data_IF_922515336523
#
_entry.id   IF_922515336523
#
_cell.length_a   1.000
_cell.length_b   1.000
_cell.length_c   1.000
_cell.angle_alpha   90.00
_cell.angle_beta   90.00
_cell.angle_gamma   90.00
#
_symmetry.space_group_name_H-M   'P 1'
#
loop_
_entity.id
_entity.type
_entity.pdbx_description
1 polymer ?
#
# COMPACT_ATOMS: atom_id res chain seq x y z
N UNK A 1 -23.10 -48.63 27.02
CA UNK A 1 -21.80 -47.78 26.77
C UNK A 1 -20.87 -48.85 25.82
N UNK A 2 -21.17 -49.30 24.70
CA UNK A 2 -20.21 -50.04 24.31
C UNK A 2 -18.80 -49.35 24.25
N UNK A 3 -17.88 -50.01 24.92
CA UNK A 3 -16.45 -49.93 25.31
C UNK A 3 -16.09 -49.58 23.81
N UNK A 4 -15.65 -48.78 23.03
CA UNK A 4 -14.70 -48.05 21.99
C UNK A 4 -13.44 -48.99 22.15
N UNK A 5 -13.03 -50.10 21.36
CA UNK A 5 -11.92 -51.11 21.62
C UNK A 5 -10.82 -50.87 20.29
N UNK A 6 -9.88 -49.96 21.62
CA UNK A 6 -8.49 -49.54 20.87
C UNK A 6 -7.94 -50.64 20.27
N UNK A 7 -8.14 -51.87 20.12
CA UNK A 7 -7.79 -52.91 19.35
C UNK A 7 -7.97 -53.15 17.74
N UNK A 8 -9.71 -52.59 17.68
CA UNK A 8 -9.82 -53.05 16.59
C UNK A 8 -9.12 -51.83 15.23
N UNK A 9 -8.94 -52.64 14.47
CA UNK A 9 -8.48 -52.20 13.25
C UNK A 9 -9.45 -50.83 12.36
N UNK A 10 -10.23 -50.34 12.77
CA UNK A 10 -11.21 -49.68 12.16
C UNK A 10 -11.12 -48.56 13.16
N UNK A 11 -11.27 -48.60 14.52
CA UNK A 11 -11.13 -47.42 15.19
C UNK A 11 -9.91 -46.82 15.16
N UNK A 12 -8.79 -48.05 15.07
CA UNK A 12 -7.32 -47.27 15.05
C UNK A 12 -6.91 -46.46 13.72
N UNK A 13 -7.87 -47.09 12.62
CA UNK A 13 -7.81 -46.05 11.45
C UNK A 13 -8.37 -44.78 11.33
N UNK A 14 -9.79 -44.59 12.04
CA UNK A 14 -10.22 -43.47 12.50
C UNK A 14 -9.81 -42.69 12.86
N UNK A 15 -9.04 -42.94 14.41
CA UNK A 15 -8.06 -42.04 15.48
C UNK A 15 -6.79 -41.69 14.64
N UNK A 16 -6.40 -42.46 13.74
CA UNK A 16 -5.53 -42.37 12.63
C UNK A 16 -5.50 -40.75 11.92
N UNK A 17 -7.08 -41.33 11.12
CA UNK A 17 -7.22 -39.88 10.46
C UNK A 17 -7.65 -38.48 10.95
N UNK A 18 -8.03 -38.98 12.05
CA UNK A 18 -8.66 -37.80 13.19
C UNK A 18 -6.82 -36.81 13.27
N UNK A 19 -6.19 -37.37 13.62
CA UNK A 19 -4.93 -37.30 14.27
C UNK A 19 -3.97 -36.25 13.01
N UNK A 20 -4.15 -37.28 11.65
CA UNK A 20 -3.51 -36.56 11.01
C UNK A 20 -4.44 -35.09 10.31
N UNK A 21 -5.80 -34.95 10.19
CA UNK A 21 -6.39 -34.09 9.76
C UNK A 21 -6.55 -33.16 10.58
N UNK A 22 -6.41 -33.34 11.86
CA UNK A 22 -5.85 -32.07 13.55
C UNK A 22 -4.32 -31.51 13.17
N UNK A 23 -3.52 -32.62 12.53
CA UNK A 23 -2.29 -31.75 12.34
C UNK A 23 -2.05 -31.19 11.11
N UNK A 24 -2.55 -31.61 10.28
CA UNK A 24 -2.52 -30.77 9.07
C UNK A 24 -3.30 -29.30 9.09
N UNK A 25 -4.77 -29.12 9.97
CA UNK A 25 -4.98 -27.64 9.94
C UNK A 25 -4.17 -27.12 10.98
N UNK A 26 -3.58 -27.80 11.88
CA UNK A 26 -2.54 -26.95 12.83
C UNK A 26 -1.45 -26.36 12.13
N UNK A 27 -0.64 -27.16 11.05
CA UNK A 27 0.28 -27.11 10.24
C UNK A 27 -0.02 -25.76 9.72
N UNK A 28 -1.27 -26.14 8.63
CA UNK A 28 -1.92 -25.12 8.01
C UNK A 28 -2.29 -23.35 8.66
N UNK A 29 -3.01 -23.38 10.22
CA UNK A 29 -2.36 -22.42 10.84
C UNK A 29 -1.17 -21.46 11.55
N UNK A 30 -0.21 -22.55 11.81
CA UNK A 30 1.06 -22.20 12.17
C UNK A 30 1.68 -21.83 10.57
N UNK A 31 1.32 -22.19 9.31
CA UNK A 31 2.23 -21.37 8.25
C UNK A 31 1.31 -20.01 8.17
N UNK A 32 0.39 -20.19 8.42
CA UNK A 32 -0.56 -18.46 8.48
C UNK A 32 0.32 -17.75 9.53
N UNK A 33 0.30 -18.28 10.96
CA UNK A 33 1.32 -17.29 11.64
C UNK A 33 2.71 -17.35 11.16
N UNK A 34 3.23 -17.71 10.33
CA UNK A 34 4.99 -17.86 9.77
C UNK A 34 4.57 -16.49 9.23
N UNK A 35 4.85 -15.31 10.09
CA UNK A 35 5.21 -14.01 9.71
C UNK A 35 5.33 -13.49 7.96
N UNK A 36 4.54 -13.11 7.34
CA UNK A 36 4.94 -12.90 5.85
C UNK A 36 6.33 -11.87 6.03
N UNK A 37 7.40 -12.32 5.51
CA UNK A 37 8.31 -11.62 5.26
C UNK A 37 7.98 -10.14 4.30
N UNK A 38 7.47 -8.80 5.10
CA UNK A 38 7.06 -7.74 4.36
C UNK A 38 8.27 -7.31 3.95
N UNK A 39 8.83 -7.31 2.92
CA UNK A 39 9.66 -6.60 2.17
C UNK A 39 9.55 -5.50 1.38
N UNK A 40 8.10 -5.66 0.53
CA UNK A 40 7.86 -4.70 -0.49
C UNK A 40 7.81 -3.51 0.07
N UNK A 41 8.10 -2.23 -0.30
CA UNK A 41 7.48 -0.74 -0.50
C UNK A 41 6.95 -0.40 -1.55
N UNK A 42 6.38 0.43 -2.08
CA UNK A 42 5.48 0.14 -3.07
C UNK A 42 5.61 1.76 -3.77
N UNK A 43 5.76 2.43 -4.68
CA UNK A 43 5.43 3.57 -5.07
C UNK A 43 4.49 3.59 -6.03
N UNK A 44 3.34 4.20 -5.74
CA UNK A 44 2.46 4.75 -6.28
C UNK A 44 2.20 6.72 -6.45
N UNK A 45 1.14 6.71 -7.33
CA UNK A 45 1.26 8.31 -7.77
C UNK A 45 0.59 7.85 -9.50
N UNK A 46 0.04 9.49 -9.71
CA UNK A 46 -0.66 9.48 -11.06
C UNK A 46 0.55 9.72 -11.99
N UNK A 47 0.31 9.84 -13.20
CA UNK A 47 1.58 9.35 -14.24
C UNK A 47 2.38 10.82 -14.19
N UNK A 48 3.31 10.96 -14.16
CA UNK A 48 4.60 12.05 -14.38
C UNK A 48 4.44 12.98 -13.09
N UNK A 49 4.27 12.35 -11.94
CA UNK A 49 4.34 13.38 -10.65
C UNK A 49 5.99 12.60 -10.34
N UNK A 50 6.43 11.83 -10.41
CA UNK A 50 8.05 11.91 -10.16
C UNK A 50 8.16 10.29 -9.23
N UNK A 51 7.54 9.57 -9.40
CA UNK A 51 7.81 8.17 -8.91
C UNK A 51 9.23 7.58 -9.21
N UNK A 52 9.59 7.69 -10.13
CA UNK A 52 10.93 7.03 -11.26
C UNK A 52 11.95 7.66 -10.86
N UNK A 53 11.96 9.11 -10.22
CA UNK A 53 13.00 10.18 -10.26
C UNK A 53 13.14 10.12 -9.23
N UNK A 54 12.31 9.68 -7.80
CA UNK A 54 12.67 9.21 -6.96
C UNK A 54 13.03 8.17 -6.27
N UNK A 55 12.74 6.80 -7.10
CA UNK A 55 12.72 5.79 -6.78
C UNK A 55 14.39 5.47 -7.70
N UNK A 56 14.81 6.52 -8.50
CA UNK A 56 16.21 6.67 -9.12
C UNK A 56 17.30 7.32 -8.05
N UNK A 57 16.95 8.39 -7.24
CA UNK A 57 17.59 8.94 -6.71
C UNK A 57 17.82 7.97 -5.17
N UNK A 58 16.76 7.67 -4.64
CA UNK A 58 17.00 6.48 -3.75
C UNK A 58 17.33 5.00 -4.17
N UNK A 59 17.28 4.53 -5.25
CA UNK A 59 18.61 3.71 -5.96
C UNK A 59 19.61 3.72 -5.99
N UNK A 60 20.56 4.92 -6.28
CA UNK A 60 21.66 5.58 -6.04
C UNK A 60 22.31 5.59 -4.83
N UNK A 61 21.70 6.64 -3.80
CA UNK A 61 22.11 6.46 -2.40
C UNK A 61 21.92 5.35 -1.39
N UNK A 62 21.42 4.63 -1.90
CA UNK A 62 21.10 3.54 -0.91
C UNK A 62 22.00 2.21 -1.28
N UNK A 63 22.16 2.49 -2.99
CA UNK A 63 23.27 1.36 -3.30
C UNK A 63 25.14 1.15 -2.80
N UNK A 64 25.02 0.97 -1.53
CA UNK A 64 26.25 0.55 -0.85
C UNK A 64 26.66 -1.11 -1.29
N UNK A 65 24.81 -1.53 -1.82
CA UNK A 65 25.58 -2.86 -2.44
C UNK A 65 24.03 -3.42 -2.91
N UNK A 66 23.69 -2.66 -3.91
CA UNK A 66 22.34 -3.03 -5.14
C UNK A 66 22.69 -4.62 -5.78
N UNK A 67 21.88 -5.75 -5.01
CA UNK A 67 22.41 -7.04 -5.06
C UNK A 67 21.40 -7.17 -6.59
N UNK A 68 20.81 -6.72 -7.33
CA UNK A 68 19.86 -6.63 -8.14
C UNK A 68 18.90 -5.52 -8.51
N UNK A 69 19.44 -4.66 -10.13
CA UNK A 69 18.52 -3.83 -10.27
C UNK A 69 18.14 -4.36 -11.64
N UNK A 70 17.17 -4.38 -11.89
CA UNK A 70 15.95 -4.31 -13.40
C UNK A 70 15.24 -3.27 -13.69
N UNK A 71 15.37 -2.60 -14.18
CA UNK A 71 14.79 -1.01 -14.49
C UNK A 71 14.58 -0.91 -16.26
N UNK A 72 13.05 -1.03 -16.40
CA UNK A 72 12.57 -1.28 -17.45
C UNK A 72 11.85 0.20 -17.87
N UNK A 73 11.57 0.91 -18.83
CA UNK A 73 10.81 1.69 -19.11
C UNK A 73 9.20 1.71 -18.81
N UNK A 74 8.66 2.86 -18.27
CA UNK A 74 7.60 2.87 -17.38
C UNK A 74 6.10 2.63 -17.67
N UNK A 75 6.03 1.51 -18.86
CA UNK A 75 5.46 0.21 -19.31
C UNK A 75 4.81 -0.98 -18.48
N UNK A 76 6.26 -1.07 -17.80
CA UNK A 76 5.82 -1.96 -16.98
C UNK A 76 6.64 -1.89 -15.64
N UNK A 77 6.30 -2.59 -14.59
CA UNK A 77 7.01 -2.35 -12.75
C UNK A 77 8.17 -1.90 -12.81
N UNK A 78 8.97 -1.33 -12.46
CA UNK A 78 10.48 -1.17 -12.01
C UNK A 78 10.35 -1.84 -10.45
N UNK A 79 11.27 -2.65 -10.29
CA UNK A 79 11.88 -3.46 -9.14
C UNK A 79 13.19 -3.41 -8.94
N UNK A 80 13.68 -2.73 -7.86
CA UNK A 80 14.66 -2.91 -7.59
C UNK A 80 14.94 -3.64 -5.56
N UNK A 81 15.75 -4.44 -5.41
CA UNK A 81 16.35 -5.22 -4.18
C UNK A 81 17.27 -4.61 -3.86
N UNK A 82 17.03 -3.77 -2.35
CA UNK A 82 18.22 -2.83 -1.69
C UNK A 82 18.21 -3.88 -0.72
N UNK A 83 19.36 -3.98 0.31
CA UNK A 83 19.60 -4.64 1.21
C UNK A 83 20.09 -3.71 2.71
N UNK A 84 18.87 -3.35 3.34
CA UNK A 84 18.86 -2.72 3.99
C UNK A 84 19.62 -3.20 5.44
N UNK A 85 20.50 -2.68 6.52
CA UNK A 85 20.55 -3.24 7.65
C UNK A 85 20.13 -5.02 7.51
N UNK A 86 20.74 -5.49 6.83
CA UNK A 86 20.27 -7.25 6.66
C UNK A 86 19.24 -7.68 6.31
N UNK A 87 18.07 -6.90 6.01
CA UNK A 87 17.29 -7.17 5.62
C UNK A 87 16.97 -6.53 3.65
N UNK A 88 16.88 -7.18 3.02
CA UNK A 88 16.30 -6.86 1.50
C UNK A 88 14.76 -6.98 1.70
N UNK A 89 14.89 -5.56 0.89
CA UNK A 89 13.66 -5.00 0.64
C UNK A 89 13.32 -4.32 -0.72
N UNK A 90 12.49 -4.78 -1.54
CA UNK A 90 12.13 -4.76 -2.82
C UNK A 90 10.90 -3.78 -3.05
N UNK A 91 11.63 -2.65 -3.88
CA UNK A 91 10.58 -1.50 -3.83
C UNK A 91 10.61 -1.55 -5.25
N UNK A 92 9.29 -1.05 -5.17
CA UNK A 92 8.47 -1.08 -6.54
C UNK A 92 8.04 0.30 -6.84
N UNK A 93 8.49 0.98 -8.19
CA UNK A 93 7.95 1.76 -9.05
C UNK A 93 6.66 1.74 -9.87
N UNK A 94 5.15 1.83 -9.44
CA UNK A 94 4.14 1.07 -9.89
C UNK A 94 4.09 2.42 -10.65
N UNK A 95 3.35 1.28 -12.48
CA UNK A 95 3.24 2.56 -14.09
C UNK A 95 1.74 3.29 -13.24
N UNK A 96 1.81 5.03 -13.08
CA UNK A 96 0.62 5.57 -12.70
C UNK A 96 -0.30 5.81 -13.75
N UNK A 97 -0.67 5.07 -14.96
CA UNK A 97 -2.15 4.82 -16.04
C UNK A 97 -3.31 4.05 -14.96
N UNK A 98 -4.09 4.70 -14.76
CA UNK A 98 -5.56 4.10 -14.63
C UNK A 98 -5.85 2.72 -15.07
N UNK A 99 -5.57 2.21 -16.33
CA UNK A 99 -5.93 1.21 -17.00
C UNK A 99 -5.20 -0.06 -16.04
N UNK A 100 -3.71 -0.11 -15.58
CA UNK A 100 -3.31 -0.84 -14.51
C UNK A 100 -4.31 -0.69 -13.27
N UNK A 101 -4.98 -0.51 -12.26
CA UNK A 101 -5.82 0.03 -11.46
C UNK A 101 -5.74 -1.24 -10.50
N UNK A 102 -6.41 -2.26 -11.11
CA UNK A 102 -6.66 -3.54 -10.60
C UNK A 102 -5.73 -4.24 -10.71
N UNK A 103 -4.59 -4.35 -11.69
CA UNK A 103 -3.76 -5.03 -11.10
C UNK A 103 -2.85 -4.29 -9.85
N UNK A 104 -2.79 -2.95 -9.60
CA UNK A 104 -2.33 -2.35 -8.71
C UNK A 104 -2.78 -3.00 -7.27
N UNK A 105 -4.14 -3.18 -7.06
CA UNK A 105 -4.95 -3.73 -6.16
C UNK A 105 -4.67 -5.03 -6.42
N UNK A 106 -4.47 -6.12 -6.75
CA UNK A 106 -4.50 -7.39 -6.62
C UNK A 106 -3.07 -7.81 -6.38
N UNK A 107 -2.04 -7.73 -7.03
CA UNK A 107 -0.74 -7.77 -6.84
C UNK A 107 0.08 -6.94 -5.76
N UNK A 108 -0.26 -5.89 -5.43
CA UNK A 108 0.47 -4.94 -4.18
C UNK A 108 -0.77 -4.36 -3.21
N UNK A 109 -1.54 -3.83 -3.20
CA UNK A 109 -2.32 -3.78 -2.55
C UNK A 109 -2.95 -4.71 -1.35
N UNK A 110 -3.18 -6.03 -1.84
CA UNK A 110 -3.44 -7.21 -0.99
C UNK A 110 -2.37 -8.04 -1.00
N UNK A 111 -1.28 -7.50 -1.30
CA UNK A 111 -0.24 -8.67 -1.44
C UNK A 111 0.18 -8.75 0.22
N UNK A 112 0.06 -9.63 1.30
CA UNK A 112 0.90 -9.77 2.71
C UNK A 112 2.89 -9.31 3.06
N UNK A 113 2.95 -9.39 1.23
CA UNK A 113 4.61 -9.17 1.33
C UNK A 113 5.01 -7.15 1.66
N UNK A 114 4.13 -6.53 0.79
CA UNK A 114 3.11 -5.29 1.52
C UNK A 114 3.88 -4.62 2.84
N UNK A 115 4.98 -3.67 2.85
CA UNK A 115 5.84 -3.35 4.00
C UNK A 115 5.15 -1.83 4.18
N UNK A 116 4.76 -0.81 2.85
CA UNK A 116 5.15 0.38 3.53
C UNK A 116 4.57 0.92 1.72
N UNK A 117 3.68 2.01 1.75
CA UNK A 117 3.34 2.78 0.48
C UNK A 117 4.38 4.16 0.53
N UNK A 118 4.99 4.77 -0.68
CA UNK A 118 4.80 6.07 -0.63
C UNK A 118 4.08 6.54 -1.83
N UNK A 119 3.21 7.71 -1.85
CA UNK A 119 1.85 7.88 -2.35
C UNK A 119 3.29 9.48 -2.62
N UNK A 120 2.84 9.17 -4.45
CA UNK A 120 4.08 10.67 -4.40
C UNK A 120 2.87 11.70 -5.21
N UNK A 121 3.04 12.74 -5.28
CA UNK A 121 1.93 13.48 -5.78
C UNK A 121 2.86 15.04 -6.55
N UNK A 122 2.71 15.07 -7.49
CA UNK A 122 3.10 16.43 -8.08
C UNK A 122 2.90 17.78 -7.82
N UNK A 123 3.45 18.80 -6.59
CA UNK A 123 2.61 19.62 -6.06
C UNK A 123 2.76 21.02 -7.35
N UNK A 124 3.75 21.02 -8.09
CA UNK A 124 3.18 22.06 -9.23
C UNK A 124 1.89 21.78 -9.92
N UNK A 125 1.66 20.65 -10.19
CA UNK A 125 0.26 20.21 -11.31
C UNK A 125 -0.87 19.86 -10.02
N UNK A 126 -0.76 20.29 -8.98
CA UNK A 126 -1.89 19.54 -7.83
C UNK A 126 -2.74 20.27 -7.87
N UNK A 127 -3.16 21.22 -7.91
CA UNK A 127 -4.19 22.35 -8.31
C UNK A 127 -4.92 21.71 -9.61
N UNK A 128 -4.63 21.43 -10.87
CA UNK A 128 -5.61 20.83 -11.61
C UNK A 128 -5.88 19.52 -11.29
N UNK A 129 -5.21 18.50 -10.24
CA UNK A 129 -4.98 17.07 -10.71
C UNK A 129 -5.47 16.51 -9.07
N UNK A 130 -6.42 17.86 -8.18
CA UNK A 130 -6.71 17.23 -7.00
C UNK A 130 -7.33 16.11 -6.68
N UNK A 131 -8.26 16.53 -7.32
CA UNK A 131 -9.34 14.83 -7.83
C UNK A 131 -8.90 13.82 -7.71
N UNK A 132 -8.08 13.52 -8.99
CA UNK A 132 -7.46 12.48 -9.61
C UNK A 132 -6.69 11.81 -8.26
N UNK A 133 -5.76 12.74 -7.94
CA UNK A 133 -4.97 12.81 -6.70
C UNK A 133 -5.67 11.73 -5.60
N UNK A 134 -6.93 12.61 -5.37
CA UNK A 134 -7.69 12.04 -3.82
C UNK A 134 -8.23 11.06 -4.35
N UNK A 135 -9.00 10.17 -5.53
CA UNK A 135 -9.84 8.89 -5.82
C UNK A 135 -8.09 8.21 -6.01
N UNK A 136 -7.38 8.51 -6.45
CA UNK A 136 -6.67 7.36 -6.43
C UNK A 136 -5.61 6.91 -4.89
N UNK A 137 -5.60 7.79 -4.25
CA UNK A 137 -5.39 7.60 -2.37
C UNK A 137 -6.18 6.97 -1.41
N UNK A 138 -7.65 7.32 -2.12
CA UNK A 138 -8.66 6.49 -1.35
C UNK A 138 -8.69 5.40 -2.01
N UNK A 139 -8.53 4.91 -2.96
CA UNK A 139 -8.57 3.60 -3.95
C UNK A 139 -7.56 2.77 -2.73
N UNK A 140 -5.96 3.50 -3.14
CA UNK A 140 -4.76 2.66 -2.00
C UNK A 140 -5.49 2.78 -0.92
N UNK A 141 -5.64 3.89 0.22
CA UNK A 141 -6.10 3.55 1.47
C UNK A 141 -6.93 2.57 2.06
N UNK A 142 -8.18 2.75 0.92
CA UNK A 142 -9.40 1.50 0.97
C UNK A 142 -8.78 0.36 0.92
N UNK A 143 -8.01 -0.08 -0.08
CA UNK A 143 -7.44 -1.45 -0.27
C UNK A 143 -6.19 -2.32 0.53
N UNK A 144 -5.60 -0.74 0.66
CA UNK A 144 -4.39 -1.60 1.75
C UNK A 144 -5.20 -2.06 2.87
N UNK A 145 -4.99 -3.46 2.64
CA UNK A 145 -5.48 -4.70 3.68
C UNK A 145 -5.05 -4.48 4.99
N UNK A 146 -3.62 -4.45 5.18
CA UNK A 146 -2.70 -4.29 6.49
C UNK A 146 -2.77 -3.67 7.03
N UNK A 147 -2.95 -2.59 5.91
CA UNK A 147 -2.67 -0.33 6.56
C UNK A 147 -1.35 -0.55 6.99
N UNK A 148 -0.77 -0.70 6.04
CA UNK A 148 0.58 -0.37 6.29
C UNK A 148 1.00 0.84 6.11
N UNK A 149 1.79 1.73 7.19
CA UNK A 149 1.95 3.00 7.13
C UNK A 149 2.09 4.04 5.23
N UNK A 150 1.56 4.79 5.12
CA UNK A 150 1.65 5.37 3.71
C UNK A 150 2.20 6.79 4.02
N UNK A 151 3.57 7.10 3.03
CA UNK A 151 4.35 8.29 2.98
C UNK A 151 3.58 9.11 1.84
N UNK A 152 2.87 10.45 1.98
CA UNK A 152 2.87 11.33 0.89
C UNK A 152 3.81 12.04 0.75
N UNK A 153 4.29 11.97 -0.51
CA UNK A 153 5.52 12.60 -0.91
C UNK A 153 5.32 13.82 -2.48
N UNK A 154 5.17 15.04 -1.04
CA UNK A 154 4.61 16.39 -2.05
C UNK A 154 6.11 16.59 -3.29
N UNK A 155 6.29 15.72 -4.28
CA UNK A 155 7.30 16.34 -5.52
C UNK A 155 7.48 17.41 -5.59
N UNK A 156 8.52 17.61 -6.61
CA UNK A 156 8.55 18.47 -7.36
C UNK A 156 8.80 20.46 -6.51
N UNK A 157 8.79 20.23 -5.51
CA UNK A 157 8.57 21.70 -4.74
C UNK A 157 9.74 22.50 -5.42
N UNK A 158 10.79 22.53 -5.88
CA UNK A 158 11.68 23.12 -6.55
C UNK A 158 10.27 24.40 -8.18
N UNK A 159 9.54 23.49 -8.10
CA UNK A 159 9.11 24.66 -9.67
C UNK A 159 7.72 25.20 -8.73
N UNK A 160 8.10 26.35 -9.29
CA UNK A 160 7.51 27.92 -8.86
C UNK A 160 6.11 27.57 -8.40
N UNK A 161 5.06 27.06 -9.21
CA UNK A 161 4.01 26.48 -8.73
C UNK A 161 3.76 25.35 -8.20
N UNK A 162 4.73 24.69 -7.17
CA UNK A 162 4.63 23.72 -6.23
C UNK A 162 3.48 24.39 -4.93
N UNK A 163 2.56 23.61 -5.28
CA UNK A 163 1.78 23.66 -3.66
C UNK A 163 2.72 23.01 -2.34
N UNK A 164 2.52 23.83 -1.28
CA UNK A 164 2.97 23.30 0.11
C UNK A 164 2.11 21.97 0.60
N UNK A 165 2.88 20.99 1.58
CA UNK A 165 2.51 20.06 1.86
C UNK A 165 1.21 20.14 2.94
N UNK A 166 1.43 21.57 3.34
CA UNK A 166 0.37 21.81 4.52
C UNK A 166 -1.23 22.13 3.20
N UNK A 167 -0.98 22.84 2.33
CA UNK A 167 -2.07 22.83 1.25
C UNK A 167 -2.67 21.44 0.09
N UNK A 168 -1.53 20.90 0.04
CA UNK A 168 -2.20 19.18 -0.36
C UNK A 168 -2.36 18.42 0.74
N UNK A 169 -2.06 18.39 2.06
CA UNK A 169 -2.84 17.79 2.88
C UNK A 169 -4.29 18.31 3.19
N UNK A 170 -4.73 19.56 3.15
CA UNK A 170 -5.88 20.48 3.53
C UNK A 170 -6.67 20.18 2.23
N UNK A 171 -6.34 20.18 0.85
CA UNK A 171 -6.79 19.87 -0.45
C UNK A 171 -7.37 18.48 -0.27
N UNK A 172 -6.86 17.57 0.11
CA UNK A 172 -6.61 15.93 -0.27
C UNK A 172 -7.69 15.74 1.11
N UNK A 173 -7.73 16.27 2.11
CA UNK A 173 -8.68 15.73 3.27
C UNK A 173 -9.91 16.75 2.38
N UNK A 174 -10.03 17.51 2.29
CA UNK A 174 -11.77 18.02 1.44
C UNK A 174 -11.95 17.22 0.78
N UNK A 175 -11.23 16.77 -0.62
CA UNK A 175 -11.64 15.84 -1.28
C UNK A 175 -12.06 14.21 -1.20
N UNK A 176 -11.24 14.11 -0.07
CA UNK A 176 -11.53 12.48 0.31
C UNK A 176 -12.67 12.73 1.30
N UNK A 177 -13.43 13.41 1.81
CA UNK A 177 -14.79 14.22 2.62
C UNK A 177 -15.47 13.71 1.07
N UNK A 178 -15.43 14.79 0.53
CA UNK A 178 -16.43 14.88 -0.70
C UNK A 178 -16.62 13.19 -1.51
N UNK A 179 -15.78 12.70 -1.75
CA UNK A 179 -15.41 10.86 -2.56
C UNK A 179 -16.30 10.42 -1.22
N UNK A 180 -16.28 10.14 0.18
CA UNK A 180 -16.99 9.85 1.02
C UNK A 180 -18.51 10.19 1.26
N UNK A 181 -18.93 10.89 0.91
CA UNK A 181 -20.45 11.36 0.61
C UNK A 181 -20.60 11.23 -0.43
N UNK A 182 -19.99 11.00 -1.44
CA UNK A 182 -20.82 10.04 -2.67
C UNK A 182 -20.82 8.99 -2.56
N UNK A 183 -19.65 8.29 -2.20
CA UNK A 183 -19.90 6.69 -1.85
C UNK A 183 -20.32 6.19 -0.98
N UNK A 184 -20.92 6.61 -0.28
CA UNK A 184 -22.15 6.57 1.34
C UNK A 184 -23.31 6.63 0.54
N UNK A 185 -23.28 7.54 -0.29
CA UNK A 185 -25.08 8.11 -1.23
C UNK A 185 -25.55 6.81 -1.82
N UNK A 186 -24.42 6.63 -2.53
CA UNK A 186 -24.30 5.66 -3.76
C UNK A 186 -24.46 4.23 -3.07
N UNK A 187 -24.44 3.91 -1.83
CA UNK A 187 -24.60 2.34 -0.90
C UNK A 187 -26.19 2.78 -0.59
N UNK A 188 -26.73 3.21 -0.34
CA UNK A 188 -28.36 3.65 -0.18
C UNK A 188 -29.17 3.20 -1.17
N UNK A 189 -28.54 3.15 -2.18
CA UNK A 189 -29.64 3.05 -3.63
C UNK A 189 -30.28 1.34 -3.58
N UNK A 190 -31.38 0.96 -4.17
CA UNK A 190 -33.02 0.73 -3.74
C UNK A 190 -32.99 -0.60 -3.91
N UNK A 191 -31.88 -1.56 -4.57
CA UNK A 191 -31.57 -3.17 -4.38
C UNK A 191 -30.95 -3.48 -3.00
N UNK A 192 -31.70 -4.07 -2.25
CA UNK A 192 -30.54 -4.97 -0.76
C UNK A 192 -29.74 -5.89 -0.92
N UNK A 193 -28.91 -5.90 -2.18
CA UNK A 193 -27.97 -6.60 -2.56
C UNK A 193 -26.73 -5.26 -2.38
N UNK A 194 -26.21 -5.54 -0.70
CA UNK A 194 -25.07 -4.87 -0.64
C UNK A 194 -23.98 -5.82 -1.15
N UNK A 195 -23.12 -4.97 -2.45
CA UNK A 195 -22.09 -5.19 -2.67
C UNK A 195 -21.14 -4.04 -2.08
N UNK A 196 -20.25 -5.15 -1.58
CA UNK A 196 -18.86 -4.75 -0.52
C UNK A 196 -18.48 -3.39 -0.64
N UNK A 197 -19.16 -2.01 -1.27
CA UNK A 197 -18.67 -0.67 -1.64
C UNK A 197 -18.80 -0.45 -0.21
N UNK A 198 -16.97 -0.36 0.47
CA UNK A 198 -16.67 0.45 1.69
C UNK A 198 -16.36 1.86 1.24
N UNK A 199 -17.14 2.29 2.22
CA UNK A 199 -16.32 3.62 2.26
C UNK A 199 -14.77 3.48 3.38
N UNK A 200 -13.81 4.38 2.83
CA UNK A 200 -12.88 4.65 3.62
C UNK A 200 -13.18 4.98 5.07
N UNK A 201 -14.30 5.72 5.46
CA UNK A 201 -14.31 6.17 6.47
C UNK A 201 -15.22 6.41 6.76
N UNK A 202 -16.58 6.58 8.39
CA UNK A 202 -17.97 6.63 8.64
C UNK A 202 -18.13 8.36 8.40
N UNK A 203 -17.11 8.93 8.66
CA UNK A 203 -16.96 10.54 8.93
C UNK A 203 -17.64 11.09 7.78
N UNK A 204 -18.01 10.66 6.42
CA UNK A 204 -18.31 11.63 5.40
C UNK A 204 -17.71 12.58 4.59
N UNK A 205 -18.47 13.83 4.35
CA UNK A 205 -17.92 15.08 4.21
C UNK A 205 -16.84 15.47 5.21
N UNK A 206 -16.90 15.00 6.68
CA UNK A 206 -16.31 15.98 7.31
C UNK A 206 -14.49 14.65 7.59
N UNK A 207 -14.62 14.21 6.94
CA UNK A 207 -13.20 13.62 6.94
C UNK A 207 -12.01 14.31 7.19
N UNK A 208 -11.73 13.49 8.41
CA UNK A 208 -9.47 14.47 8.67
C UNK A 208 -9.03 13.04 9.03
N UNK A 209 -7.68 13.30 8.42
CA UNK A 209 -6.48 12.07 8.94
C UNK A 209 -6.89 11.86 9.83
N UNK A 210 -6.76 12.23 10.83
CA UNK A 210 -7.30 11.44 12.10
C UNK A 210 -7.79 10.11 12.30
N UNK A 211 -9.00 10.43 11.03
CA UNK A 211 -10.54 9.27 11.43
C UNK A 211 -9.77 7.65 10.70
N UNK A 212 -8.38 8.13 10.15
CA UNK A 212 -7.89 6.50 9.38
C UNK A 212 -6.86 5.82 10.45
N UNK A 213 -7.71 5.70 12.05
CA UNK A 213 -6.89 4.87 13.17
C UNK A 213 -6.44 3.63 13.11
N UNK A 214 -6.42 3.37 12.03
CA UNK A 214 -5.17 1.89 12.04
C UNK A 214 -4.58 2.15 10.56
N UNK A 215 -4.39 3.31 9.84
CA UNK A 215 -3.36 3.57 8.73
C UNK A 215 -3.31 4.97 9.35
N UNK A 216 -1.47 4.46 9.39
CA UNK A 216 -0.46 5.98 9.58
C UNK A 216 -0.48 6.54 8.16
N UNK A 217 -0.23 7.55 7.95
CA UNK A 217 -0.51 8.60 6.79
C UNK A 217 0.77 10.25 7.69
N UNK A 218 1.64 10.02 6.63
CA UNK A 218 3.04 11.04 7.18
C UNK A 218 2.99 11.77 5.95
N UNK A 219 3.56 12.86 5.60
CA UNK A 219 3.88 13.81 4.38
C UNK A 219 5.16 14.14 4.58
N UNK A 220 5.72 14.15 3.62
CA UNK A 220 7.35 14.80 3.37
C UNK A 220 7.30 15.66 2.01
N UNK A 221 7.90 16.54 2.00
CA UNK A 221 8.13 17.57 0.68
C UNK A 221 9.32 17.42 0.17
N UNK A 222 9.57 17.05 -1.22
CA UNK A 222 10.85 16.42 -1.76
C UNK A 222 10.71 17.55 -3.64
N UNK A 223 12.15 17.20 -3.89
CA UNK A 223 13.06 18.19 -5.01
C UNK A 223 13.13 17.16 -5.99
N UNK A 224 13.46 17.70 -7.48
CA UNK A 224 14.09 16.50 -8.60
C UNK A 224 15.35 17.38 -8.30
N UNK A 225 15.52 19.00 -7.78
CA UNK A 225 17.11 19.07 -7.99
C UNK A 225 17.81 19.42 -6.70
N UNK A 226 17.37 18.91 -5.89
CA UNK A 226 17.59 18.99 -4.71
C UNK A 226 17.86 17.25 -4.20
N UNK A 227 19.00 16.83 -4.38
CA UNK A 227 18.76 15.22 -3.82
C UNK A 227 19.02 15.23 -1.93
N UNK A 228 19.24 16.21 -1.41
CA UNK A 228 18.98 16.21 -0.33
C UNK A 228 17.82 16.42 0.29
N UNK A 229 16.94 17.29 -0.20
CA UNK A 229 15.35 17.67 0.47
C UNK A 229 14.62 16.65 0.12
N UNK A 230 13.83 16.37 1.17
CA UNK A 230 12.85 15.16 1.89
C UNK A 230 13.52 13.89 1.08
N UNK A 231 14.74 13.71 0.48
CA UNK A 231 14.53 12.35 -0.09
C UNK A 231 15.58 11.30 1.61
N UNK A 232 16.11 11.76 2.11
CA UNK A 232 16.65 11.25 3.76
C UNK A 232 15.02 10.66 4.56
N UNK A 233 14.38 11.79 4.39
CA UNK A 233 13.11 11.26 5.00
C UNK A 233 11.91 10.17 4.30
N UNK A 234 12.36 9.98 2.96
CA UNK A 234 12.11 8.66 2.52
C UNK A 234 12.95 7.78 2.64
N UNK A 235 13.64 7.54 2.72
CA UNK A 235 14.89 7.18 2.90
C UNK A 235 14.74 6.01 4.46
N UNK A 236 14.87 7.14 5.51
CA UNK A 236 14.13 6.74 7.12
C UNK A 236 13.16 5.89 6.90
N UNK A 237 11.69 5.95 6.03
CA UNK A 237 10.77 5.66 6.05
C UNK A 237 10.63 4.33 5.02
N UNK A 238 11.76 4.39 3.98
CA UNK A 238 11.56 2.59 3.68
C UNK A 238 12.63 2.14 4.33
N UNK A 239 13.35 2.32 5.25
CA UNK A 239 14.51 1.39 5.88
C UNK A 239 13.85 0.91 7.45
N UNK A 240 12.71 1.80 7.59
CA UNK A 240 11.70 1.30 9.04
C UNK A 240 10.88 0.47 8.41
#
# INVERSE_FOLDING_TARGET
MDKIDFNDPTTLAVLATAVIGLLTVLLLVLKSFASSNKNRVLFVGLMDCGKTTIFTQLSQKEAEYPTTTKTYTSMVENKITLRIKDKEKEIIDYPGNDRLRQKLIENHLHSRSLLRIVFVVDSAAFSKNARDVAELFYTVALENVDKVPILIACHKQDLSLAKTEKVIRNSLEKEIGLINKSRAAALIGTDGSEEKRSTLTDTGIDFKWEDLKKQEVSFVSTSSNSEDFGVHEIASFVRA
#
